data_IF_563413770020
#
_entry.id   IF_563413770020
#
_cell.length_a   1.000
_cell.length_b   1.000
_cell.length_c   1.000
_cell.angle_alpha   90.00
_cell.angle_beta   90.00
_cell.angle_gamma   90.00
#
_symmetry.space_group_name_H-M   'P 1'
#
loop_
_entity.id
_entity.type
_entity.pdbx_description
1 polymer ?
#
# COMPACT_ATOMS: atom_id res chain seq x y z
N UNK A 1 4.54 -76.89 3.13
CA UNK A 1 5.96 -76.20 2.36
C UNK A 1 6.04 -74.32 2.78
N UNK A 2 7.50 -74.56 3.31
CA UNK A 2 8.00 -73.43 3.45
C UNK A 2 7.67 -71.97 3.96
N UNK A 3 7.91 -72.13 5.77
CA UNK A 3 8.07 -70.93 6.01
C UNK A 3 9.44 -69.94 6.21
N UNK A 4 9.29 -68.63 5.90
CA UNK A 4 10.17 -67.54 5.44
C UNK A 4 10.80 -67.10 6.56
N UNK A 5 11.90 -67.09 6.66
CA UNK A 5 13.02 -66.68 7.28
C UNK A 5 13.55 -64.98 8.05
N UNK A 6 12.96 -64.50 9.19
CA UNK A 6 13.10 -62.86 9.41
C UNK A 6 14.50 -62.88 10.01
N UNK A 7 15.41 -63.05 9.21
CA UNK A 7 17.06 -63.64 9.25
C UNK A 7 18.07 -62.11 8.33
N UNK A 8 17.63 -61.38 7.82
CA UNK A 8 18.36 -60.24 7.29
C UNK A 8 18.28 -58.88 7.32
N UNK A 9 17.91 -58.10 7.97
CA UNK A 9 17.41 -56.98 7.85
C UNK A 9 18.45 -56.05 9.21
N UNK A 10 19.49 -56.78 10.12
CA UNK A 10 19.70 -55.69 11.40
C UNK A 10 21.70 -55.41 10.85
N UNK A 11 21.81 -55.42 9.84
CA UNK A 11 23.36 -55.38 9.48
C UNK A 11 23.22 -54.30 8.53
N UNK A 12 22.43 -53.03 8.17
CA UNK A 12 21.96 -51.98 7.25
C UNK A 12 22.10 -50.67 8.50
N UNK A 13 22.26 -50.71 9.51
CA UNK A 13 22.26 -49.88 11.05
C UNK A 13 22.99 -49.10 11.28
N UNK A 14 24.63 -49.47 11.45
CA UNK A 14 25.61 -49.12 11.80
C UNK A 14 26.73 -48.33 10.69
N UNK A 15 26.23 -47.91 9.72
CA UNK A 15 27.09 -46.94 8.92
C UNK A 15 26.58 -45.69 8.23
N UNK A 16 25.83 -44.96 9.44
CA UNK A 16 25.30 -43.37 9.38
C UNK A 16 25.50 -42.93 10.07
N UNK A 17 26.96 -42.21 11.37
CA UNK A 17 27.38 -41.62 12.06
C UNK A 17 28.66 -40.49 11.39
N UNK A 18 27.72 -39.44 11.70
CA UNK A 18 28.27 -38.17 11.41
C UNK A 18 28.13 -37.36 9.60
N UNK A 19 27.58 -37.24 9.23
CA UNK A 19 27.65 -35.75 8.49
C UNK A 19 26.47 -34.93 9.23
N UNK A 20 26.83 -33.76 10.05
CA UNK A 20 26.37 -33.08 10.20
C UNK A 20 26.54 -31.71 9.74
N UNK A 21 25.43 -31.33 8.87
CA UNK A 21 25.46 -30.03 8.10
C UNK A 21 25.93 -28.78 8.99
N UNK A 22 27.31 -28.36 8.65
CA UNK A 22 27.69 -27.12 9.14
C UNK A 22 26.15 -25.89 8.65
N UNK A 23 25.71 -25.22 9.61
CA UNK A 23 25.04 -24.50 9.36
C UNK A 23 25.13 -23.38 8.56
N UNK A 24 24.44 -22.83 7.30
CA UNK A 24 24.75 -22.20 6.44
C UNK A 24 24.52 -20.78 7.22
N UNK A 25 25.35 -20.33 7.68
CA UNK A 25 25.64 -19.10 7.73
C UNK A 25 25.19 -18.04 6.90
N UNK A 26 23.81 -17.78 7.17
CA UNK A 26 22.48 -16.83 6.28
C UNK A 26 24.06 -14.90 5.56
N UNK A 27 24.64 -15.31 5.09
CA UNK A 27 25.31 -14.10 4.29
C UNK A 27 23.95 -13.14 3.73
N UNK A 28 24.65 -11.72 4.88
CA UNK A 28 24.09 -10.74 4.90
C UNK A 28 23.43 -10.29 3.79
N UNK A 29 22.30 -9.15 3.28
CA UNK A 29 21.93 -8.58 2.11
C UNK A 29 22.93 -7.94 1.70
N UNK A 30 23.87 -7.28 3.02
CA UNK A 30 25.05 -6.03 2.68
C UNK A 30 26.04 -6.78 1.79
N UNK A 31 26.53 -7.97 2.48
CA UNK A 31 27.31 -8.93 1.63
C UNK A 31 27.06 -9.20 0.25
N UNK A 32 26.33 -9.66 0.09
CA UNK A 32 25.82 -10.08 -1.28
C UNK A 32 25.85 -8.92 -2.02
N UNK A 33 25.36 -7.46 -1.66
CA UNK A 33 25.36 -6.10 -2.53
C UNK A 33 26.41 -5.80 -2.67
N UNK A 34 27.76 -5.86 -1.72
CA UNK A 34 29.13 -5.34 -1.95
C UNK A 34 29.66 -6.77 -3.08
N UNK A 35 29.70 -7.94 -3.00
CA UNK A 35 29.88 -8.91 -3.96
C UNK A 35 29.37 -9.11 -5.11
N UNK A 36 27.80 -8.08 -5.50
CA UNK A 36 27.51 -7.56 -6.52
C UNK A 36 28.20 -6.77 -7.52
N UNK A 37 28.62 -5.87 -6.18
CA UNK A 37 29.59 -4.32 -6.83
C UNK A 37 30.82 -4.58 -6.95
N UNK A 38 31.75 -5.55 -6.58
CA UNK A 38 32.92 -6.32 -6.97
C UNK A 38 33.19 -6.88 -8.55
N UNK A 39 32.19 -7.64 -8.58
CA UNK A 39 32.00 -8.45 -10.02
C UNK A 39 31.76 -7.58 -10.83
N UNK A 40 30.86 -6.48 -10.59
CA UNK A 40 30.35 -5.55 -11.45
C UNK A 40 31.54 -4.79 -11.90
N UNK A 41 33.00 -4.74 -11.14
CA UNK A 41 33.52 -3.85 -11.22
C UNK A 41 33.66 -1.89 -10.75
N UNK A 42 32.98 -2.31 -9.94
CA UNK A 42 31.78 -0.15 -9.58
C UNK A 42 32.39 -0.19 -8.39
N UNK A 43 33.76 0.85 -8.82
CA UNK A 43 34.55 0.77 -7.35
C UNK A 43 33.69 1.67 -6.49
N UNK A 44 33.60 1.64 -5.88
CA UNK A 44 32.84 2.35 -4.46
C UNK A 44 33.12 3.89 -4.22
N UNK A 45 32.36 5.20 -4.49
CA UNK A 45 32.50 6.05 -4.69
C UNK A 45 33.45 6.99 -3.18
N UNK A 46 33.91 7.30 -3.12
CA UNK A 46 35.03 7.84 -2.22
C UNK A 46 34.09 8.56 -1.02
N UNK A 47 34.27 7.83 -0.07
CA UNK A 47 33.70 8.25 1.08
C UNK A 47 33.61 10.56 1.34
N UNK A 48 32.82 10.62 0.96
CA UNK A 48 32.86 11.66 1.03
C UNK A 48 32.98 12.20 2.34
N UNK A 49 33.70 13.02 3.02
CA UNK A 49 34.13 13.27 4.42
C UNK A 49 33.23 14.55 4.48
N UNK A 50 32.36 14.56 5.91
CA UNK A 50 31.72 15.44 6.01
C UNK A 50 31.94 16.45 6.46
N UNK A 51 31.16 18.17 5.80
CA UNK A 51 31.50 19.14 5.40
C UNK A 51 31.39 19.78 6.86
N UNK A 52 32.28 20.46 7.38
CA UNK A 52 32.91 20.94 8.27
C UNK A 52 31.98 22.26 8.52
N UNK A 53 31.11 22.21 9.90
CA UNK A 53 30.38 23.50 9.96
C UNK A 53 31.08 24.62 10.75
N UNK A 54 30.81 25.57 9.33
CA UNK A 54 31.52 26.90 9.47
C UNK A 54 30.27 27.52 10.30
N UNK A 55 31.60 27.87 11.22
CA UNK A 55 31.08 29.50 12.02
C UNK A 55 30.88 30.54 11.68
N UNK A 56 29.63 31.30 11.85
CA UNK A 56 29.05 32.33 11.46
C UNK A 56 30.10 33.67 12.03
N UNK A 57 30.47 34.63 10.56
CA UNK A 57 31.37 35.59 11.08
C UNK A 57 30.12 37.23 11.28
N UNK A 58 30.65 38.31 11.95
CA UNK A 58 30.01 38.96 12.64
C UNK A 58 30.02 40.61 11.41
N UNK A 59 28.98 40.96 11.36
CA UNK A 59 28.33 42.43 11.11
C UNK A 59 29.42 43.49 10.21
N UNK A 60 28.27 43.19 8.92
CA UNK A 60 28.71 44.34 7.40
C UNK A 60 27.83 45.61 8.08
N UNK A 61 28.43 47.01 7.98
CA UNK A 61 27.85 47.81 8.52
C UNK A 61 26.48 48.62 7.43
N UNK A 62 25.75 49.34 8.06
CA UNK A 62 24.60 49.92 6.97
C UNK A 62 25.25 50.98 5.78
N UNK A 63 24.47 51.11 4.66
CA UNK A 63 25.37 52.38 3.77
C UNK A 63 23.78 53.31 4.19
N UNK A 64 24.90 54.59 3.73
CA UNK A 64 24.48 55.71 3.94
C UNK A 64 23.19 55.80 3.11
N UNK A 65 22.47 56.99 3.73
CA UNK A 65 20.98 57.34 2.94
C UNK A 65 21.52 58.67 2.05
N UNK A 66 21.04 58.31 0.41
CA UNK A 66 21.57 59.41 -0.29
C UNK A 66 20.39 59.99 -0.93
N UNK A 67 20.25 61.25 0.00
CA UNK A 67 19.13 62.16 -0.69
C UNK A 67 18.40 61.78 -2.07
N UNK A 68 17.15 61.52 -2.53
CA UNK A 68 17.01 61.32 -3.95
C UNK A 68 16.04 62.61 -4.01
N UNK A 69 16.59 63.25 -5.39
CA UNK A 69 15.51 64.37 -5.49
C UNK A 69 13.77 63.61 -6.19
N UNK A 70 12.85 64.68 -6.25
CA UNK A 70 11.45 64.05 -6.41
C UNK A 70 11.93 63.71 -8.30
N UNK A 71 11.40 62.56 -8.76
CA UNK A 71 11.22 62.05 -9.55
C UNK A 71 9.98 61.87 -9.98
N UNK A 72 9.89 62.08 -11.15
CA UNK A 72 8.21 61.98 -12.06
C UNK A 72 7.33 60.88 -11.87
N UNK A 73 6.11 60.59 -11.88
CA UNK A 73 5.26 60.00 -11.04
C UNK A 73 5.41 58.53 -12.17
N UNK A 74 5.98 57.43 -11.71
CA UNK A 74 5.83 56.47 -12.22
C UNK A 74 4.99 56.01 -13.19
N UNK A 75 4.84 55.74 -14.37
CA UNK A 75 4.13 55.31 -16.11
C UNK A 75 3.27 53.71 -15.12
N UNK A 76 1.75 53.34 -14.70
CA UNK A 76 1.32 52.52 -13.56
C UNK A 76 1.67 51.18 -14.72
N UNK A 77 2.76 50.42 -14.46
CA UNK A 77 2.46 49.00 -15.45
C UNK A 77 1.62 48.38 -15.02
N UNK A 78 1.34 47.93 -16.12
CA UNK A 78 -0.30 46.96 -15.71
C UNK A 78 0.01 45.41 -14.33
N UNK A 79 -0.39 45.62 -13.40
CA UNK A 79 -0.50 44.95 -12.45
C UNK A 79 -0.80 43.77 -12.61
N UNK A 80 -1.69 43.32 -13.60
CA UNK A 80 -2.39 42.31 -14.22
C UNK A 80 -1.47 40.90 -14.89
N UNK A 81 -0.35 41.07 -15.04
CA UNK A 81 0.02 39.99 -15.88
C UNK A 81 0.63 38.96 -15.63
N UNK A 82 0.87 38.61 -14.37
CA UNK A 82 1.61 37.65 -13.50
C UNK A 82 0.96 36.90 -12.49
N UNK A 83 -0.64 36.48 -12.72
CA UNK A 83 -1.31 35.92 -12.22
C UNK A 83 -0.63 34.04 -12.46
N UNK A 84 -0.32 32.91 -11.72
CA UNK A 84 -0.79 31.99 -12.10
C UNK A 84 -1.75 31.57 -13.00
N UNK A 85 -1.59 30.76 -14.13
CA UNK A 85 -3.07 30.54 -14.97
C UNK A 85 -3.15 29.41 -13.99
N UNK A 86 -4.52 28.86 -14.08
CA UNK A 86 -4.71 27.01 -13.48
C UNK A 86 -4.90 26.83 -14.51
N UNK A 87 -3.98 25.26 -14.56
CA UNK A 87 -4.04 24.48 -15.68
C UNK A 87 -5.48 24.32 -16.22
N UNK A 88 -5.69 23.41 -17.27
CA UNK A 88 -6.82 23.09 -17.70
C UNK A 88 -6.70 21.41 -17.64
N UNK A 89 -7.78 20.55 -18.03
CA UNK A 89 -7.32 19.17 -18.59
C UNK A 89 -7.24 19.11 -19.63
N UNK A 90 -7.98 19.83 -20.83
CA UNK A 90 -7.77 19.53 -22.19
C UNK A 90 -6.89 19.98 -22.74
N UNK A 91 -5.71 21.25 -22.59
CA UNK A 91 -4.71 22.27 -23.03
C UNK A 91 -3.67 21.21 -22.16
N UNK A 92 -3.83 21.28 -20.92
CA UNK A 92 -2.40 20.60 -20.16
C UNK A 92 -2.12 19.61 -19.67
N UNK A 93 -3.38 19.07 -19.27
CA UNK A 93 -3.19 17.86 -18.56
C UNK A 93 -3.20 16.77 -19.22
N UNK A 94 -4.38 16.52 -20.34
CA UNK A 94 -4.67 15.59 -21.12
C UNK A 94 -3.07 14.77 -22.19
N UNK A 95 -2.77 15.82 -22.64
CA UNK A 95 -0.93 15.76 -23.42
C UNK A 95 0.16 15.36 -22.32
N UNK A 96 -0.01 15.62 -21.02
CA UNK A 96 1.08 15.00 -19.91
C UNK A 96 1.16 13.57 -19.75
N UNK A 97 -0.18 13.49 -19.32
CA UNK A 97 -0.74 12.20 -18.89
C UNK A 97 -0.89 11.39 -20.13
N UNK A 98 -1.57 11.73 -21.46
CA UNK A 98 -0.81 10.74 -22.53
C UNK A 98 0.67 10.62 -22.56
N UNK A 99 1.42 11.48 -22.50
CA UNK A 99 2.63 11.26 -22.75
C UNK A 99 3.37 10.39 -21.83
N UNK A 100 3.29 10.90 -20.47
CA UNK A 100 4.00 10.06 -19.41
C UNK A 100 3.28 8.36 -19.41
N UNK A 101 2.51 8.12 -19.14
CA UNK A 101 1.27 7.44 -18.80
C UNK A 101 0.39 5.98 -19.51
N UNK A 102 0.49 6.82 -21.18
CA UNK A 102 -0.31 6.07 -21.97
C UNK A 102 -0.25 4.90 -22.51
N UNK A 103 1.28 4.44 -22.23
CA UNK A 103 2.45 3.59 -22.38
C UNK A 103 2.03 2.37 -21.92
N UNK A 104 1.62 2.31 -20.57
CA UNK A 104 0.98 1.44 -19.51
C UNK A 104 -0.98 1.51 -19.57
N UNK A 105 -1.49 3.19 -19.18
CA UNK A 105 -2.65 2.91 -19.55
C UNK A 105 -3.31 3.34 -20.47
N UNK A 106 -2.81 2.92 -21.57
CA UNK A 106 -3.08 2.75 -23.08
C UNK A 106 -4.59 1.50 -23.28
N UNK A 107 -5.06 1.42 -24.29
CA UNK A 107 -6.21 0.46 -25.21
C UNK A 107 -5.22 -0.82 -24.85
N UNK A 108 -3.92 -0.62 -25.51
CA UNK A 108 -3.17 -1.81 -25.77
C UNK A 108 -1.68 -1.81 -24.68
N UNK A 109 -2.19 -1.22 -24.07
CA UNK A 109 -0.90 -1.06 -22.80
C UNK A 109 -1.37 -1.92 -21.62
N UNK A 110 -0.05 -2.36 -20.48
CA UNK A 110 -0.38 -3.75 -19.66
C UNK A 110 -1.18 -3.13 -18.92
N UNK A 111 -1.75 -2.08 -18.56
CA UNK A 111 -2.88 -1.69 -17.54
C UNK A 111 -4.24 -1.47 -18.32
N UNK A 112 -4.34 -1.79 -19.77
CA UNK A 112 -5.75 -1.50 -20.02
C UNK A 112 -6.67 -1.65 -19.80
N UNK A 113 -6.38 -3.25 -18.78
CA UNK A 113 -7.73 -4.03 -18.03
C UNK A 113 -7.97 -3.07 -16.39
N UNK A 114 -7.31 -2.21 -16.09
CA UNK A 114 -7.43 -1.06 -14.79
C UNK A 114 -8.53 -0.01 -15.33
N UNK A 115 -8.65 0.41 -13.85
CA UNK A 115 -10.47 1.13 -14.37
C UNK A 115 -9.89 2.42 -14.88
N UNK A 116 -8.52 2.99 -15.06
CA UNK A 116 -8.00 3.78 -15.84
C UNK A 116 -7.62 3.76 -16.77
N UNK A 117 -8.29 3.95 -18.18
CA UNK A 117 -7.95 3.74 -19.67
C UNK A 117 -7.66 5.20 -20.14
N UNK A 118 -6.67 5.51 -20.75
CA UNK A 118 -6.25 6.45 -21.59
C UNK A 118 -6.41 6.56 -23.25
N UNK A 119 -7.49 7.50 -23.70
CA UNK A 119 -8.27 6.89 -25.00
C UNK A 119 -7.73 7.89 -25.78
N UNK A 120 -7.14 9.42 -25.36
CA UNK A 120 -7.07 10.32 -25.89
C UNK A 120 -8.34 11.05 -26.16
N UNK A 121 -9.40 11.28 -25.57
CA UNK A 121 -10.70 11.33 -25.99
C UNK A 121 -11.12 12.63 -24.41
N UNK A 122 -12.48 13.50 -24.68
CA UNK A 122 -12.84 14.16 -23.61
C UNK A 122 -13.49 13.22 -22.36
N UNK A 123 -13.59 11.48 -22.51
CA UNK A 123 -14.21 10.54 -21.73
C UNK A 123 -12.56 10.32 -20.60
N UNK A 124 -11.79 10.85 -20.85
CA UNK A 124 -10.49 10.79 -20.02
C UNK A 124 -10.37 11.65 -18.85
N UNK A 125 -11.13 12.64 -18.84
CA UNK A 125 -11.11 13.77 -17.84
C UNK A 125 -12.12 12.73 -16.45
N UNK A 126 -13.37 12.21 -17.00
CA UNK A 126 -13.88 11.50 -16.00
C UNK A 126 -13.38 10.52 -15.11
N UNK A 127 -12.78 9.81 -16.32
CA UNK A 127 -11.65 8.58 -15.55
C UNK A 127 -10.79 8.70 -14.83
N UNK A 128 -10.12 10.28 -14.97
CA UNK A 128 -8.72 10.80 -14.37
C UNK A 128 -9.15 11.11 -12.79
N UNK A 129 -10.50 11.79 -13.19
CA UNK A 129 -11.07 12.70 -11.71
C UNK A 129 -11.40 11.36 -10.43
N UNK A 130 -11.77 10.02 -11.05
CA UNK A 130 -11.84 8.80 -9.78
C UNK A 130 -10.88 8.42 -9.21
N UNK A 131 -9.38 9.76 -9.55
CA UNK A 131 -7.73 9.22 -9.14
C UNK A 131 -7.68 10.76 -8.34
N UNK A 132 -8.67 11.45 -8.28
CA UNK A 132 -8.15 12.58 -7.84
C UNK A 132 -8.76 13.38 -6.47
N UNK A 133 -8.19 14.36 -5.67
CA UNK A 133 -8.34 14.65 -4.26
C UNK A 133 -8.42 15.71 -4.10
N UNK A 134 -9.08 16.97 -4.42
CA UNK A 134 -9.05 18.85 -4.77
C UNK A 134 -8.60 18.91 -3.53
N UNK A 135 -9.28 18.58 -2.27
CA UNK A 135 -9.01 18.49 -0.77
C UNK A 135 -7.93 18.91 -0.32
N UNK A 136 -6.95 17.72 -1.21
CA UNK A 136 -5.90 16.74 -0.44
C UNK A 136 -4.84 16.84 -1.64
N UNK A 137 -4.67 17.43 -2.22
CA UNK A 137 -4.14 17.25 -3.63
C UNK A 137 -3.01 16.78 -3.87
N UNK A 138 -1.86 16.96 -2.83
CA UNK A 138 -0.38 15.99 -2.87
C UNK A 138 -0.96 13.87 -2.26
N UNK A 139 -2.04 14.28 -1.75
CA UNK A 139 -2.47 12.68 -1.76
C UNK A 139 -3.55 11.88 -2.60
N UNK A 140 -3.62 12.70 -3.38
CA UNK A 140 -4.14 11.76 -4.69
C UNK A 140 -3.71 10.68 -5.19
N UNK A 141 -4.65 9.82 -5.48
CA UNK A 141 -3.88 8.61 -5.85
C UNK A 141 -3.12 8.96 -7.25
N UNK A 142 -3.59 9.73 -7.98
CA UNK A 142 -2.59 9.91 -9.47
C UNK A 142 -1.42 10.48 -9.42
N UNK A 143 -0.92 11.20 -8.16
CA UNK A 143 0.19 11.72 -8.23
C UNK A 143 0.84 10.81 -7.53
N UNK A 144 0.56 10.23 -6.62
CA UNK A 144 1.39 9.47 -5.57
C UNK A 144 1.65 8.27 -6.57
N UNK A 145 0.89 7.57 -7.50
CA UNK A 145 1.26 6.55 -8.61
C UNK A 145 2.03 7.22 -9.26
N UNK A 146 1.89 8.10 -9.64
CA UNK A 146 2.72 9.05 -11.29
C UNK A 146 4.35 9.16 -10.13
N UNK A 147 4.29 9.72 -9.11
CA UNK A 147 5.58 9.88 -8.65
C UNK A 147 6.17 8.40 -7.91
N UNK A 148 5.71 7.39 -8.19
CA UNK A 148 6.09 6.20 -7.49
C UNK A 148 6.23 5.98 -6.07
N UNK A 149 5.45 6.82 -5.13
CA UNK A 149 5.27 7.20 -3.88
C UNK A 149 3.90 6.26 -2.92
N UNK A 150 3.28 5.54 -4.29
CA UNK A 150 2.13 4.30 -3.87
C UNK A 150 2.86 3.61 -5.52
N UNK A 151 3.00 1.88 -4.39
CA UNK A 151 3.28 1.35 -5.71
C UNK A 151 2.32 0.96 -6.38
N UNK A 152 2.01 0.51 -8.09
CA UNK A 152 0.91 -0.05 -8.55
C UNK A 152 1.58 -0.43 -10.04
N UNK A 153 2.43 -0.98 -9.57
CA UNK A 153 3.51 -1.94 -10.96
C UNK A 153 3.80 -1.67 -11.77
N UNK A 154 3.95 -0.24 -11.98
CA UNK A 154 4.46 0.39 -13.34
C UNK A 154 5.74 1.20 -12.60
N UNK A 155 6.21 2.02 -13.14
CA UNK A 155 7.58 2.52 -12.74
C UNK A 155 7.23 3.93 -12.49
N UNK A 156 8.13 4.68 -11.29
CA UNK A 156 7.74 6.20 -11.33
C UNK A 156 8.23 6.95 -12.88
N UNK A 157 7.01 7.60 -12.73
CA UNK A 157 7.28 8.22 -14.67
C UNK A 157 6.92 10.04 -14.56
N UNK A 158 6.70 10.83 -13.25
CA UNK A 158 6.80 12.07 -12.43
C UNK A 158 7.82 11.83 -11.82
N UNK A 159 8.61 12.70 -11.74
CA UNK A 159 9.73 12.99 -10.25
C UNK A 159 8.70 14.13 -9.78
N UNK A 160 8.78 14.06 -8.26
CA UNK A 160 8.56 15.30 -8.06
C UNK A 160 8.51 17.05 -8.04
N UNK A 161 9.57 17.17 -8.43
CA UNK A 161 10.26 17.86 -8.76
C UNK A 161 10.00 18.06 -10.16
N UNK A 162 9.30 18.01 -10.99
CA UNK A 162 9.15 17.82 -12.47
C UNK A 162 8.23 18.61 -12.87
N UNK A 163 8.32 19.41 -14.22
CA UNK A 163 7.71 20.45 -14.61
C UNK A 163 6.02 19.48 -14.51
N UNK A 164 6.06 18.52 -14.90
CA UNK A 164 4.87 18.03 -15.48
C UNK A 164 4.05 17.08 -13.49
N UNK A 165 4.82 17.18 -12.95
CA UNK A 165 4.17 16.66 -11.30
C UNK A 165 3.60 18.28 -11.02
N UNK A 166 4.14 19.48 -11.06
CA UNK A 166 4.03 20.52 -10.70
C UNK A 166 2.52 21.18 -11.48
N UNK A 167 2.79 21.37 -12.73
CA UNK A 167 1.69 21.23 -13.45
C UNK A 167 -0.25 20.38 -12.84
N UNK A 168 0.23 18.76 -12.79
CA UNK A 168 -0.58 18.23 -12.07
C UNK A 168 -1.27 18.68 -11.31
N UNK A 169 -0.55 19.15 -10.00
CA UNK A 169 -0.93 19.20 -8.55
C UNK A 169 -1.73 20.40 -8.53
N UNK A 170 -1.26 21.83 -9.43
CA UNK A 170 -1.39 23.16 -9.55
C UNK A 170 -3.31 22.39 -9.96
N UNK A 171 -3.65 21.35 -10.95
CA UNK A 171 -4.42 21.60 -11.63
C UNK A 171 -5.53 20.71 -10.60
N UNK A 172 -5.47 19.69 -9.62
CA UNK A 172 -5.93 19.15 -8.47
C UNK A 172 -6.03 20.23 -7.35
N UNK A 173 -5.63 21.40 -7.18
CA UNK A 173 -5.22 22.20 -6.20
C UNK A 173 -6.59 23.52 -6.87
N UNK A 174 -6.08 23.49 -8.13
CA UNK A 174 -7.35 24.41 -8.60
C UNK A 174 -8.89 23.73 -8.85
N UNK A 175 -9.11 22.76 -8.38
CA UNK A 175 -10.05 22.01 -8.54
C UNK A 175 -10.61 21.12 -9.74
N UNK A 176 -9.45 20.96 -10.48
CA UNK A 176 -9.23 19.75 -11.54
C UNK A 176 -10.31 20.34 -12.83
N UNK A 177 -10.38 21.01 -13.04
CA UNK A 177 -11.44 22.02 -14.12
C UNK A 177 -11.21 21.03 -15.90
N UNK A 178 -11.80 20.80 -16.94
CA UNK A 178 -12.29 20.42 -17.46
C UNK A 178 -11.78 20.36 -19.03
N UNK A 179 -11.83 21.96 -18.56
CA UNK A 179 -11.74 22.65 -20.19
C UNK A 179 -10.28 22.90 -20.34
N UNK A 180 -10.15 24.17 -20.98
CA UNK A 180 -8.98 25.36 -21.13
C UNK A 180 -8.75 25.86 -19.77
N UNK A 181 -7.12 25.84 -19.12
CA UNK A 181 -6.35 26.80 -18.52
C UNK A 181 -7.60 27.78 -18.21
N UNK A 182 -7.75 28.21 -16.81
CA UNK A 182 -8.27 29.48 -16.75
C UNK A 182 -7.49 30.89 -16.20
N UNK A 183 -7.62 31.76 -16.70
CA UNK A 183 -6.79 33.22 -16.03
C UNK A 183 -7.49 33.13 -14.37
N UNK A 184 -6.34 33.04 -13.75
CA UNK A 184 -6.32 33.53 -12.34
C UNK A 184 -7.67 34.31 -12.02
N UNK A 185 -9.24 34.26 -11.78
CA UNK A 185 -9.72 34.63 -10.68
C UNK A 185 -9.27 33.93 -9.49
N UNK A 186 -9.96 34.99 -8.58
CA UNK A 186 -9.28 33.92 -6.60
C UNK A 186 -10.55 33.25 -6.72
N UNK A 187 -10.15 32.14 -6.56
CA UNK A 187 -11.53 30.78 -6.42
C UNK A 187 -11.93 31.83 -4.88
N UNK A 188 -13.36 32.60 -4.64
CA UNK A 188 -13.85 32.89 -3.65
C UNK A 188 -14.15 31.23 -3.33
N UNK A 189 -13.68 31.73 -2.08
CA UNK A 189 -13.87 30.51 -1.03
C UNK A 189 -14.89 30.72 -0.33
N UNK A 190 -16.11 29.75 -1.01
CA UNK A 190 -17.10 29.99 -1.10
C UNK A 190 -17.10 29.18 0.63
N UNK A 191 -16.94 30.30 1.46
CA UNK A 191 -17.32 29.84 3.19
C UNK A 191 -19.12 28.96 2.75
N UNK A 192 -18.80 27.90 2.83
CA UNK A 192 -20.16 26.93 3.27
C UNK A 192 -20.49 26.95 4.75
N UNK A 193 -21.53 28.04 4.43
CA UNK A 193 -22.74 27.89 5.71
C UNK A 193 -23.64 26.57 5.92
N UNK A 194 -23.28 26.01 7.26
CA UNK A 194 -24.54 24.93 6.71
C UNK A 194 -25.86 25.81 7.41
N UNK A 195 -26.59 25.86 6.15
CA UNK A 195 -27.71 25.95 6.58
C UNK A 195 -28.57 24.51 5.99
N UNK A 196 -29.60 24.17 7.35
CA UNK A 196 -30.28 22.99 7.23
C UNK A 196 -31.43 23.62 6.59
N UNK A 197 -31.85 22.93 5.85
CA UNK A 197 -33.48 22.68 5.50
C UNK A 197 -34.32 21.48 5.43
N UNK A 198 -34.89 21.36 6.26
CA UNK A 198 -36.23 20.29 6.68
C UNK A 198 -36.70 19.81 5.87
N UNK A 199 -37.11 18.95 5.42
CA UNK A 199 -38.31 18.17 4.71
C UNK A 199 -39.00 17.73 5.34
N UNK A 200 -40.25 18.10 6.35
CA UNK A 200 -41.22 16.81 6.40
C UNK A 200 -42.20 16.61 5.48
N UNK A 201 -42.10 15.35 4.69
CA UNK A 201 -43.15 14.94 4.04
C UNK A 201 -43.35 13.33 4.65
N UNK A 202 -44.71 12.83 4.75
CA UNK A 202 -45.25 11.77 5.19
C UNK A 202 -45.44 11.68 3.43
N UNK A 203 -45.64 9.94 3.25
CA UNK A 203 -46.61 9.60 2.31
C UNK A 203 -45.92 8.50 1.66
N UNK A 204 -46.31 6.77 2.16
CA UNK A 204 -46.96 5.99 1.20
C UNK A 204 -47.81 6.12 0.28
N UNK A 205 -48.08 5.24 -1.02
CA UNK A 205 -47.83 3.78 -1.02
C UNK A 205 -47.67 3.12 -2.31
N UNK A 206 -47.02 1.67 -1.98
CA UNK A 206 -47.73 0.28 -2.71
C UNK A 206 -47.38 0.68 -4.33
N UNK A 207 -46.57 -0.27 -4.43
CA UNK A 207 -46.57 -0.71 -6.16
C UNK A 207 -45.77 -1.84 -6.10
N UNK A 208 -46.22 -3.18 -6.12
CA UNK A 208 -46.15 -4.75 -6.36
C UNK A 208 -45.96 -4.75 -7.80
N UNK A 209 -44.62 -5.67 -7.97
CA UNK A 209 -44.23 -6.31 -8.69
C UNK A 209 -43.76 -7.69 -8.47
N UNK A 210 -43.91 -8.18 -9.40
CA UNK A 210 -43.89 -10.11 -8.84
C UNK A 210 -42.50 -10.67 -9.30
N UNK A 211 -42.37 -11.70 -8.48
CA UNK A 211 -41.05 -12.45 -8.05
C UNK A 211 -41.19 -13.31 -9.53
N UNK A 212 -40.32 -13.16 -10.26
CA UNK A 212 -39.50 -14.68 -11.21
C UNK A 212 -38.71 -15.40 -10.52
N UNK A 213 -39.09 -16.61 -10.62
CA UNK A 213 -38.61 -17.71 -9.61
C UNK A 213 -37.79 -18.62 -10.46
N UNK A 214 -36.15 -18.84 -10.89
CA UNK A 214 -36.08 -19.76 -11.92
C UNK A 214 -35.72 -21.02 -11.02
N UNK A 215 -36.11 -22.08 -11.47
CA UNK A 215 -35.84 -23.78 -10.92
C UNK A 215 -35.12 -24.31 -10.09
N UNK A 216 -35.00 -25.14 -9.58
CA UNK A 216 -33.51 -25.87 -8.82
C UNK A 216 -33.17 -26.68 -9.72
N UNK A 217 -31.89 -26.95 -10.71
CA UNK A 217 -31.50 -28.05 -10.65
C UNK A 217 -31.09 -29.34 -9.79
N UNK A 218 -31.51 -30.37 -9.86
CA UNK A 218 -31.33 -31.90 -8.90
C UNK A 218 -29.93 -32.29 -9.26
N UNK A 219 -28.99 -31.90 -8.23
CA UNK A 219 -27.80 -32.68 -8.50
C UNK A 219 -27.91 -33.87 -7.35
N UNK A 220 -27.83 -35.09 -8.40
CA UNK A 220 -27.38 -36.48 -7.87
C UNK A 220 -26.22 -37.05 -6.74
N UNK A 221 -26.22 -37.12 -5.56
CA UNK A 221 -25.20 -37.47 -4.52
C UNK A 221 -25.42 -39.22 -4.86
N UNK A 222 -24.02 -40.04 -4.94
CA UNK A 222 -23.70 -40.78 -4.56
C UNK A 222 -22.79 -41.59 -3.02
N UNK A 223 -23.43 -42.31 -2.31
CA UNK A 223 -23.04 -42.48 -1.00
C UNK A 223 -21.58 -43.18 -0.82
N UNK A 224 -21.30 -42.70 0.23
CA UNK A 224 -20.14 -43.82 1.01
C UNK A 224 -19.92 -44.03 2.17
N UNK A 225 -20.05 -44.29 3.60
CA UNK A 225 -19.10 -44.06 4.74
C UNK A 225 -18.52 -45.40 4.92
N UNK A 226 -17.35 -45.84 5.63
CA UNK A 226 -17.60 -45.29 6.86
C UNK A 226 -16.18 -45.00 7.24
N UNK A 227 -16.09 -45.10 8.83
CA UNK A 227 -15.13 -44.60 9.79
C UNK A 227 -14.17 -45.94 10.38
N UNK A 228 -13.28 -45.50 11.13
CA UNK A 228 -13.33 -45.33 12.69
C UNK A 228 -12.22 -44.85 12.92
N UNK A 229 -12.20 -44.18 14.38
CA UNK A 229 -11.06 -44.20 15.10
C UNK A 229 -11.31 -43.39 16.20
N UNK A 230 -11.80 -43.22 17.62
CA UNK A 230 -12.00 -42.51 18.96
C UNK A 230 -10.35 -42.79 19.26
N UNK A 231 -9.77 -41.65 20.00
CA UNK A 231 -9.12 -41.23 21.40
C UNK A 231 -9.00 -40.04 21.41
N UNK A 232 -9.72 -39.48 22.47
CA UNK A 232 -9.51 -38.63 23.62
C UNK A 232 -8.78 -38.98 24.93
N UNK A 233 -7.88 -37.86 25.06
CA UNK A 233 -7.38 -38.00 27.03
C UNK A 233 -7.63 -37.38 27.70
N UNK A 234 -8.75 -37.82 28.40
CA UNK A 234 -9.40 -36.18 29.61
C UNK A 234 -8.12 -36.51 30.69
N UNK A 235 -7.93 -35.10 30.66
CA UNK A 235 -6.92 -34.51 31.97
C UNK A 235 -7.87 -33.66 32.80
N UNK A 236 -8.52 -34.50 33.97
CA UNK A 236 -9.04 -34.29 35.08
C UNK A 236 -8.01 -33.29 35.73
N UNK A 237 -7.84 -32.02 36.36
CA UNK A 237 -7.01 -31.44 37.34
C UNK A 237 -8.05 -30.62 37.92
N UNK A 238 -8.11 -30.82 39.67
CA UNK A 238 -9.20 -29.66 40.21
C UNK A 238 -7.38 -29.26 41.55
N UNK A 239 -8.32 -27.63 41.13
CA UNK A 239 -7.90 -27.19 42.78
C UNK A 239 -6.33 -27.28 43.05
N UNK A 240 -5.95 -25.91 44.22
CA UNK A 240 -6.42 -24.96 45.01
C UNK A 240 -6.34 -23.45 44.52
N UNK A 241 -6.54 -22.86 44.78
CA UNK A 241 -6.76 -21.37 45.30
C UNK A 241 -5.65 -21.06 46.18
N UNK A 242 -4.89 -19.84 45.58
CA UNK A 242 -4.13 -19.44 46.85
C UNK A 242 -4.11 -17.60 46.57
N UNK A 243 -5.05 -17.22 47.08
CA UNK A 243 -5.30 -15.34 46.80
C UNK A 243 -4.02 -14.71 47.66
N UNK A 244 -3.24 -14.40 46.80
CA UNK A 244 -1.90 -12.95 47.07
C UNK A 244 -2.62 -11.93 46.11
N UNK A 245 -2.62 -11.28 46.75
CA UNK A 245 -2.96 -9.73 46.21
C UNK A 245 -1.31 -9.22 46.07
N UNK A 246 -1.27 -9.09 44.85
CA UNK A 246 -0.11 -8.77 44.02
C UNK A 246 -0.40 -7.54 43.08
N UNK A 247 0.17 -6.38 43.40
CA UNK A 247 0.21 -5.19 42.65
C UNK A 247 0.13 -5.25 41.22
N UNK A 248 -0.41 -4.65 40.76
CA UNK A 248 -0.38 -4.36 38.88
C UNK A 248 0.61 -4.97 38.53
N UNK A 249 0.80 -6.15 37.77
CA UNK A 249 1.86 -6.18 36.85
C UNK A 249 2.13 -5.45 36.30
N UNK A 250 3.23 -4.96 35.59
CA UNK A 250 3.51 -4.48 34.30
C UNK A 250 3.43 -5.53 32.60
N UNK A 251 2.59 -5.98 32.73
CA UNK A 251 1.57 -6.59 31.58
C UNK A 251 1.64 -4.94 30.63
N UNK A 252 3.02 -5.30 29.99
CA UNK A 252 2.73 -5.42 28.24
C UNK A 252 3.82 -5.38 27.16
N UNK A 253 5.00 -5.59 27.63
CA UNK A 253 6.38 -5.82 26.59
C UNK A 253 6.87 -7.13 26.44
N UNK A 254 6.03 -8.26 26.56
CA UNK A 254 6.74 -10.23 26.50
C UNK A 254 5.46 -10.77 25.59
N UNK A 255 3.76 -9.70 25.76
CA UNK A 255 3.31 -10.68 24.94
C UNK A 255 3.09 -10.61 23.57
N UNK A 256 3.42 -11.58 22.99
CA UNK A 256 3.25 -11.99 21.14
C UNK A 256 2.06 -11.05 20.98
N UNK A 257 2.87 -10.44 19.85
CA UNK A 257 1.36 -9.57 18.87
C UNK A 257 0.44 -10.45 19.14
N UNK A 258 -1.19 -10.24 19.07
CA UNK A 258 -2.02 -10.85 18.36
C UNK A 258 -2.38 -10.53 17.20
N UNK A 259 -3.21 -10.79 16.39
CA UNK A 259 -3.74 -10.72 14.93
C UNK A 259 -4.42 -9.48 14.74
N UNK A 260 -5.25 -9.26 15.76
CA UNK A 260 -6.30 -8.31 16.50
C UNK A 260 -5.96 -7.37 17.05
N UNK A 261 -5.61 -6.20 17.82
CA UNK A 261 -6.14 -4.93 16.54
C UNK A 261 -4.91 -5.00 15.37
N UNK A 262 -3.76 -4.78 16.25
CA UNK A 262 -2.58 -4.23 15.65
C UNK A 262 -2.70 -4.54 14.09
N UNK A 263 -1.95 -6.25 14.10
CA UNK A 263 -2.11 -6.62 12.36
C UNK A 263 -2.95 -6.61 11.10
N UNK A 264 -4.34 -6.79 12.01
CA UNK A 264 -5.85 -6.57 10.63
C UNK A 264 -5.64 -4.72 10.78
N UNK A 265 -5.31 -4.12 11.46
CA UNK A 265 -5.36 -2.41 11.06
C UNK A 265 -4.41 -2.31 9.92
N UNK A 266 -3.29 -2.21 10.43
CA UNK A 266 -1.95 -2.51 9.12
C UNK A 266 -2.32 -3.06 7.67
N UNK A 267 -3.25 -4.57 8.04
CA UNK A 267 -3.53 -5.05 6.90
C UNK A 267 -4.34 -4.20 5.76
N UNK A 268 -5.41 -3.97 6.41
CA UNK A 268 -6.57 -3.45 6.26
C UNK A 268 -5.79 -1.81 5.84
N UNK A 269 -5.70 -0.53 5.95
CA UNK A 269 -4.65 0.26 5.50
C UNK A 269 -4.41 0.04 4.16
N UNK A 270 -2.93 -0.72 3.97
CA UNK A 270 -2.62 -0.86 3.22
C UNK A 270 -2.72 -1.76 1.90
N UNK A 271 -3.22 -2.46 2.57
CA UNK A 271 -4.10 -3.89 1.67
C UNK A 271 -5.32 -3.62 0.68
N UNK A 272 -6.07 -3.11 1.58
CA UNK A 272 -7.67 -3.28 1.32
C UNK A 272 -8.15 -2.52 -0.07
N UNK A 273 -7.07 -1.31 -0.48
CA UNK A 273 -7.39 -0.95 -1.99
C UNK A 273 -7.45 -1.78 -3.13
N UNK A 274 -6.69 -2.57 -3.05
CA UNK A 274 -6.73 -4.25 -3.96
C UNK A 274 -7.28 -5.32 -3.48
N UNK A 275 -7.10 -5.21 -2.43
CA UNK A 275 -7.75 -6.90 -2.01
C UNK A 275 -9.29 -6.61 -1.03
N UNK A 276 -9.85 -5.70 -1.12
CA UNK A 276 -10.99 -5.94 -1.07
C UNK A 276 -11.73 -6.95 -1.52
N UNK A 277 -13.09 -7.42 -1.49
CA UNK A 277 -14.06 -8.05 -2.34
C UNK A 277 -14.52 -7.19 -3.49
N UNK A 278 -14.34 -6.02 -4.01
CA UNK A 278 -15.00 -5.11 -5.10
C UNK A 278 -13.51 -5.03 -5.45
N UNK A 279 -11.93 -5.31 -4.78
CA UNK A 279 -11.23 -4.59 -5.28
C UNK A 279 -10.36 -5.58 -7.00
N UNK A 280 -9.66 -4.91 -7.60
CA UNK A 280 -8.87 -5.79 -8.97
C UNK A 280 -7.95 -6.93 -7.79
N UNK A 281 -8.00 -7.19 -7.20
CA UNK A 281 -7.42 -8.20 -6.46
C UNK A 281 -8.43 -9.28 -5.45
N UNK A 282 -9.51 -8.74 -5.44
CA UNK A 282 -10.71 -9.08 -4.70
C UNK A 282 -10.98 -11.20 -4.73
N UNK A 283 -10.33 -11.01 -6.33
CA UNK A 283 -11.20 -12.73 -6.42
C UNK A 283 -9.55 -13.26 -5.90
N UNK A 284 -8.82 -12.87 -5.52
CA UNK A 284 -7.28 -13.61 -4.96
C UNK A 284 -7.29 -14.77 -4.07
N UNK A 285 -6.69 -15.51 -3.45
CA UNK A 285 -7.08 -16.23 -2.16
C UNK A 285 -6.43 -15.23 -0.91
N UNK A 286 -6.20 -13.81 -0.79
CA UNK A 286 -6.30 -13.11 -0.08
C UNK A 286 -7.33 -11.83 -0.49
N UNK A 287 -8.28 -11.53 0.58
CA UNK A 287 -9.29 -10.88 0.58
C UNK A 287 -8.72 -9.90 1.67
N UNK A 288 -9.08 -8.63 2.06
CA UNK A 288 -9.64 -7.63 3.22
C UNK A 288 -10.97 -7.64 3.67
N UNK A 289 -10.75 -7.99 5.19
CA UNK A 289 -12.59 -7.75 5.63
C UNK A 289 -12.27 -6.78 6.39
N UNK A 290 -13.17 -5.87 6.87
CA UNK A 290 -13.61 -5.32 7.87
C UNK A 290 -13.68 -6.14 9.43
N UNK A 291 -14.07 -7.29 9.24
CA UNK A 291 -14.19 -8.37 10.50
C UNK A 291 -12.65 -9.00 10.97
N UNK A 292 -12.19 -8.87 11.51
CA UNK A 292 -11.10 -9.30 12.05
C UNK A 292 -11.05 -11.25 12.06
N UNK A 293 -12.03 -11.76 12.19
CA UNK A 293 -11.81 -13.14 12.43
C UNK A 293 -11.83 -13.63 10.67
N UNK A 294 -13.01 -13.00 10.01
CA UNK A 294 -13.16 -13.60 8.51
C UNK A 294 -11.46 -13.13 7.81
N UNK A 295 -11.05 -11.97 8.71
CA UNK A 295 -9.57 -11.36 7.42
C UNK A 295 -8.55 -12.48 8.05
N UNK A 296 -8.64 -12.81 9.33
CA UNK A 296 -7.56 -14.16 9.72
C UNK A 296 -7.78 -15.53 9.39
N UNK A 297 -9.17 -15.25 8.47
CA UNK A 297 -8.69 -16.75 7.69
C UNK A 297 -8.42 -16.77 6.38
N UNK A 298 -8.84 -15.36 5.53
CA UNK A 298 -8.17 -14.95 4.31
C UNK A 298 -6.89 -15.26 4.50
N UNK A 299 -6.08 -14.64 6.01
CA UNK A 299 -4.75 -14.50 5.86
C UNK A 299 -3.80 -15.85 6.22
N UNK A 300 -4.52 -17.00 6.87
CA UNK A 300 -4.41 -18.57 7.01
C UNK A 300 -3.51 -19.07 6.39
N UNK A 301 -3.71 -19.36 5.47
CA UNK A 301 -3.60 -20.26 4.02
C UNK A 301 -1.98 -19.68 3.43
N UNK A 302 -1.71 -17.55 4.05
CA UNK A 302 -0.76 -17.56 3.18
C UNK A 302 -0.03 -17.10 4.41
N UNK A 303 0.32 -17.79 5.51
CA UNK A 303 1.26 -17.74 6.66
C UNK A 303 2.09 -19.43 7.14
N UNK A 304 3.21 -19.24 6.91
CA UNK A 304 3.58 -20.43 8.04
C UNK A 304 3.78 -19.75 9.61
N UNK A 305 3.29 -20.58 10.38
CA UNK A 305 3.70 -20.06 11.70
C UNK A 305 4.75 -20.28 12.41
N UNK A 306 5.27 -19.30 13.08
CA UNK A 306 6.68 -19.20 13.44
C UNK A 306 7.67 -19.34 12.60
N UNK A 307 7.42 -18.83 11.41
CA UNK A 307 8.47 -18.49 9.83
C UNK A 307 7.60 -17.23 9.07
N UNK A 308 8.40 -15.96 9.32
CA UNK A 308 7.58 -15.23 8.61
C UNK A 308 8.86 -15.26 6.86
N UNK A 309 10.16 -15.67 7.24
CA UNK A 309 10.82 -15.87 6.34
C UNK A 309 10.29 -16.68 5.07
N UNK A 310 9.11 -17.40 5.17
CA UNK A 310 8.86 -18.63 4.13
C UNK A 310 7.31 -18.22 3.95
N UNK A 311 6.56 -17.41 4.61
CA UNK A 311 5.19 -16.75 4.73
C UNK A 311 5.06 -16.33 3.58
N UNK A 312 4.14 -16.56 2.91
CA UNK A 312 4.00 -15.88 1.24
C UNK A 312 3.37 -14.27 1.46
N UNK A 313 2.37 -14.34 2.74
CA UNK A 313 1.96 -12.70 3.02
C UNK A 313 2.95 -12.12 3.22
N UNK A 314 3.99 -12.29 4.10
CA UNK A 314 5.08 -11.37 4.37
C UNK A 314 6.31 -11.21 3.24
N UNK A 315 6.20 -12.11 2.40
CA UNK A 315 7.60 -12.14 1.07
C UNK A 315 6.45 -10.97 0.47
N UNK A 316 5.23 -10.99 -0.03
CA UNK A 316 4.44 -9.99 -0.43
C UNK A 316 4.24 -8.95 -0.34
N UNK A 317 4.05 -9.00 1.46
CA UNK A 317 4.33 -7.51 1.88
C UNK A 317 5.11 -6.47 1.43
N UNK A 318 6.87 -7.15 1.73
CA UNK A 318 7.83 -6.95 1.54
C UNK A 318 8.01 -6.51 0.21
N UNK A 319 7.55 -7.18 -1.15
CA UNK A 319 7.31 -6.61 -2.27
C UNK A 319 8.15 -8.47 -3.24
N UNK A 320 8.44 -9.31 -2.57
CA UNK A 320 9.09 -10.30 -3.10
C UNK A 320 7.87 -11.12 -4.34
N UNK A 321 7.74 -11.53 -5.17
CA UNK A 321 6.61 -11.64 -5.99
C UNK A 321 5.67 -11.29 -5.85
N UNK A 322 5.54 -10.27 -5.62
CA UNK A 322 4.30 -9.18 -5.51
C UNK A 322 4.42 -8.33 -7.05
N UNK A 323 3.12 -8.61 -7.85
CA UNK A 323 3.25 -7.85 -8.40
C UNK A 323 3.12 -6.31 -8.60
N UNK A 324 2.90 -5.68 -7.47
CA UNK A 324 2.22 -4.35 -7.01
C UNK A 324 3.50 -4.48 -5.85
N UNK A 325 4.75 -4.90 -5.97
CA UNK A 325 6.39 -4.78 -5.42
C UNK A 325 5.92 -4.63 -3.78
N UNK A 326 6.68 -4.06 -3.04
CA UNK A 326 6.81 -3.85 -1.68
C UNK A 326 5.51 -2.97 -1.53
N UNK A 327 4.86 -3.51 -0.74
CA UNK A 327 3.61 -2.41 -0.04
C UNK A 327 4.27 -1.99 1.27
N UNK A 328 4.93 -2.37 2.11
CA UNK A 328 6.28 -1.50 2.74
C UNK A 328 7.62 -1.51 2.40
N UNK A 329 8.07 -0.89 3.16
CA UNK A 329 9.46 -0.59 3.06
C UNK A 329 10.13 -1.68 3.59
N UNK A 330 11.62 -2.04 3.07
CA UNK A 330 11.86 -2.77 4.35
C UNK A 330 12.47 -1.58 5.37
N UNK A 331 12.26 -2.84 6.67
CA UNK A 331 12.95 -2.14 8.24
C UNK A 331 11.02 -1.39 8.21
N UNK A 332 9.90 -0.99 8.07
CA UNK A 332 9.14 -0.46 8.25
C UNK A 332 8.99 -1.24 9.76
N UNK A 333 7.71 -0.66 10.74
CA UNK A 333 7.50 -0.88 11.81
C UNK A 333 6.03 -1.90 11.01
N UNK A 334 5.56 -1.87 10.22
CA UNK A 334 4.14 -2.43 9.51
C UNK A 334 4.76 -3.74 9.50
N UNK A 335 5.76 -3.89 8.88
CA UNK A 335 6.26 -5.42 8.09
C UNK A 335 7.00 -5.27 8.95
N UNK A 336 7.79 -5.07 10.22
CA UNK A 336 8.31 -5.72 11.58
C UNK A 336 7.05 -6.18 12.94
N UNK A 337 6.11 -5.63 12.39
CA UNK A 337 4.67 -5.92 13.27
C UNK A 337 4.44 -7.38 12.39
N UNK A 338 4.16 -7.40 11.18
CA UNK A 338 3.71 -8.49 10.86
C UNK A 338 4.78 -9.78 11.04
N UNK A 339 5.81 -9.42 10.70
CA UNK A 339 6.98 -10.79 10.99
C UNK A 339 6.81 -11.12 12.20
N UNK A 340 6.67 -10.27 13.38
CA UNK A 340 6.74 -10.43 14.93
C UNK A 340 5.77 -11.58 15.05
N UNK A 341 4.25 -10.87 14.37
CA UNK A 341 3.57 -11.97 14.60
C UNK A 341 3.32 -13.34 14.24
N UNK A 342 4.00 -13.54 12.78
CA UNK A 342 3.74 -14.58 12.21
C UNK A 342 4.96 -15.92 13.07
N UNK A 343 6.04 -14.99 13.54
CA UNK A 343 7.02 -15.72 14.11
C UNK A 343 6.86 -16.20 15.40
N UNK A 344 5.52 -15.56 16.05
CA UNK A 344 5.36 -15.96 17.53
C UNK A 344 4.43 -17.36 17.26
N UNK A 345 3.58 -17.56 16.09
CA UNK A 345 3.13 -18.24 15.82
C UNK A 345 1.27 -18.21 15.86
#
# INVERSE_FOLDING_TARGET
MRLADPGTWTLLACALVLAVPAPARAQSQEEKRRQLQERLGIKPPPTQAAPDAGVPGPGAPPPAEAARTPAAPPARTPAGANRPRVPGFEEDIRPLLEKECKSCHGPEGMAARSRWVLRGEPADYEATLRFVQPATAAQSPLLKKGAGTTFHGGKKVLAVESAGYGTLLRWIEGGAPPGKARGGAPAAVASASPGVPRPTHDSAPASAHPSGSPAPITSTTPAATPAPGASTPTVSNLAPSASASAAPPSEDASAAPRFAPRVHEALLADCSSCHASDGMAGAGRYVTHADPEQHLRSVAPLVVPGSAATSILFQRARGDAHPGGAVWSPGSAQLALLGQWIDAG
#
